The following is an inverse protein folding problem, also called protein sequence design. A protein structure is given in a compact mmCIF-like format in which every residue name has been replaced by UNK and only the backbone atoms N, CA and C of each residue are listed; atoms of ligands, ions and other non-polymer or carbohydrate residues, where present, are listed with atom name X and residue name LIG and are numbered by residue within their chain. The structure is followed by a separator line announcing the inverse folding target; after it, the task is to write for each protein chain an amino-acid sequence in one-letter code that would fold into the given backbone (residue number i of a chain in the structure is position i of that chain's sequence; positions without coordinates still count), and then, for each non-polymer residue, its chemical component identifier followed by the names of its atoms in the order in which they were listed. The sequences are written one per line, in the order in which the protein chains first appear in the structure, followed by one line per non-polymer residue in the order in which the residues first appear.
data_IF_212007163724
#
_entry.id   IF_212007163724
#
_cell.length_a   1.000
_cell.length_b   1.000
_cell.length_c   1.000
_cell.angle_alpha   90.00
_cell.angle_beta   90.00
_cell.angle_gamma   90.00
#
_symmetry.space_group_name_H-M   'P 1'
#
loop_
_entity.id
_entity.type
_entity.pdbx_description
1 polymer ?
#
# COMPACT_ATOMS: atom_id res chain seq x y z
N UNK A 1 -58.16 -40.32 -19.14
CA UNK A 1 -58.19 -39.08 -18.16
C UNK A 1 -59.18 -37.91 -18.41
N UNK A 2 -59.82 -37.56 -17.83
CA UNK A 2 -61.04 -36.88 -17.83
C UNK A 2 -60.79 -35.38 -18.25
N UNK A 3 -61.34 -34.90 -19.20
CA UNK A 3 -60.80 -33.47 -19.73
C UNK A 3 -60.79 -32.21 -18.62
N UNK A 4 -61.44 -32.42 -17.55
CA UNK A 4 -61.52 -31.71 -16.16
C UNK A 4 -60.83 -32.47 -14.89
N UNK A 5 -59.99 -33.48 -15.18
CA UNK A 5 -59.33 -33.78 -13.91
C UNK A 5 -57.54 -33.10 -14.85
N UNK A 6 -58.19 -33.12 -15.95
CA UNK A 6 -56.67 -33.10 -17.33
C UNK A 6 -56.16 -31.29 -16.52
N UNK A 7 -57.38 -30.42 -17.26
CA UNK A 7 -57.61 -28.99 -16.73
C UNK A 7 -56.93 -28.65 -15.56
N UNK A 8 -57.57 -29.68 -14.18
CA UNK A 8 -57.28 -28.74 -13.22
C UNK A 8 -56.12 -29.78 -12.62
N UNK A 9 -55.35 -30.17 -13.42
CA UNK A 9 -54.14 -30.87 -13.14
C UNK A 9 -52.50 -30.01 -13.56
N UNK A 10 -53.20 -29.35 -14.94
CA UNK A 10 -52.29 -28.04 -16.06
C UNK A 10 -52.14 -27.18 -15.09
N UNK A 11 -53.24 -26.69 -14.71
CA UNK A 11 -53.50 -25.69 -13.62
C UNK A 11 -53.09 -25.25 -12.45
N UNK A 12 -52.61 -26.61 -11.22
CA UNK A 12 -52.20 -26.69 -10.05
C UNK A 12 -50.41 -26.62 -11.00
N UNK A 13 -49.65 -27.35 -11.75
CA UNK A 13 -48.71 -27.31 -12.18
C UNK A 13 -48.19 -26.39 -12.34
N UNK A 14 -48.67 -25.51 -13.49
CA UNK A 14 -48.64 -23.91 -13.61
C UNK A 14 -48.52 -22.99 -12.73
N UNK A 15 -49.21 -22.91 -11.31
CA UNK A 15 -49.04 -22.42 -10.17
C UNK A 15 -47.91 -22.92 -9.41
N UNK A 16 -47.59 -24.27 -9.29
CA UNK A 16 -46.21 -24.09 -9.23
C UNK A 16 -45.22 -24.06 -9.53
N UNK A 17 -44.95 -23.90 -11.04
CA UNK A 17 -43.73 -23.61 -11.59
C UNK A 17 -43.88 -21.74 -11.39
N UNK A 18 -44.93 -21.00 -11.33
CA UNK A 18 -44.61 -19.69 -11.39
C UNK A 18 -44.47 -19.42 -9.90
N UNK A 19 -44.38 -20.41 -8.90
CA UNK A 19 -43.94 -19.75 -7.36
C UNK A 19 -42.35 -21.02 -7.80
N UNK A 20 -41.93 -21.25 -8.05
CA UNK A 20 -40.92 -21.99 -7.94
C UNK A 20 -39.85 -20.91 -8.67
N UNK A 21 -40.35 -20.44 -9.88
CA UNK A 21 -39.69 -19.28 -10.46
C UNK A 21 -39.26 -17.85 -10.02
N UNK A 22 -40.60 -17.50 -9.01
CA UNK A 22 -40.10 -16.43 -8.22
C UNK A 22 -39.80 -16.36 -7.37
N UNK A 23 -39.10 -17.52 -6.35
CA UNK A 23 -38.15 -18.20 -5.55
C UNK A 23 -36.99 -17.86 -6.24
N UNK A 24 -37.12 -18.41 -7.50
CA UNK A 24 -35.49 -18.44 -7.55
C UNK A 24 -35.14 -16.72 -8.24
N UNK A 25 -35.92 -16.30 -8.57
CA UNK A 25 -35.61 -14.84 -9.15
C UNK A 25 -35.47 -14.07 -7.84
N UNK A 26 -36.14 -14.12 -6.97
CA UNK A 26 -36.14 -13.52 -5.33
C UNK A 26 -34.33 -13.96 -4.86
N UNK A 27 -33.82 -15.27 -5.05
CA UNK A 27 -33.12 -15.52 -4.89
C UNK A 27 -31.58 -15.31 -5.34
N UNK A 28 -31.69 -14.91 -7.03
CA UNK A 28 -30.64 -14.64 -7.73
C UNK A 28 -30.33 -12.94 -7.18
N UNK A 29 -31.87 -12.26 -6.86
CA UNK A 29 -31.67 -10.84 -6.30
C UNK A 29 -30.55 -10.68 -5.52
N UNK A 30 -30.88 -11.24 -4.13
CA UNK A 30 -30.49 -11.47 -2.92
C UNK A 30 -28.78 -12.04 -2.81
N UNK A 31 -28.80 -13.06 -3.59
CA UNK A 31 -27.56 -13.60 -3.38
C UNK A 31 -26.38 -13.49 -5.09
N UNK A 32 -27.18 -12.77 -6.21
CA UNK A 32 -26.54 -12.91 -7.17
C UNK A 32 -25.86 -11.68 -7.01
N UNK A 33 -25.90 -10.70 -6.29
CA UNK A 33 -24.92 -9.19 -6.32
C UNK A 33 -23.40 -9.75 -5.26
N UNK A 34 -22.65 -10.72 -5.88
CA UNK A 34 -21.31 -10.76 -5.94
C UNK A 34 -20.85 -9.68 -6.37
N UNK A 35 -20.57 -8.47 -4.90
CA UNK A 35 -19.78 -7.31 -5.47
C UNK A 35 -18.30 -7.87 -6.40
N UNK A 36 -18.36 -7.85 -7.51
CA UNK A 36 -17.29 -7.49 -8.70
C UNK A 36 -16.34 -6.33 -8.53
N UNK A 37 -16.20 -6.55 -6.74
CA UNK A 37 -14.78 -5.61 -6.62
C UNK A 37 -13.45 -6.58 -7.37
N UNK A 38 -13.39 -6.19 -8.29
CA UNK A 38 -12.42 -6.72 -9.21
C UNK A 38 -10.81 -6.43 -8.65
N UNK A 39 -10.70 -6.70 -7.48
CA UNK A 39 -9.00 -5.97 -7.65
C UNK A 39 -7.85 -6.93 -8.55
N UNK A 40 -7.60 -5.93 -9.54
CA UNK A 40 -7.15 -6.35 -10.53
C UNK A 40 -5.85 -6.32 -9.28
N UNK A 41 -4.33 -7.78 -9.42
CA UNK A 41 -3.72 -7.21 -8.85
C UNK A 41 -2.30 -7.57 -10.29
N UNK A 42 -1.38 -7.12 -9.27
CA UNK A 42 0.01 -6.98 -9.85
C UNK A 42 1.20 -7.05 -9.18
N UNK A 43 2.23 -8.10 -9.52
CA UNK A 43 3.81 -8.38 -8.69
C UNK A 43 4.72 -7.02 -9.22
N UNK A 44 4.66 -5.79 -7.76
CA UNK A 44 5.58 -4.93 -8.55
C UNK A 44 7.01 -5.35 -8.79
N UNK A 45 7.49 -4.87 -9.63
CA UNK A 45 8.90 -5.34 -10.67
C UNK A 45 9.76 -5.03 -9.47
N UNK A 46 10.04 -3.93 -8.74
CA UNK A 46 11.02 -3.43 -8.03
C UNK A 46 11.28 -4.39 -6.42
N UNK A 47 9.89 -4.47 -6.15
CA UNK A 47 9.91 -5.05 -4.75
C UNK A 47 9.24 -6.74 -4.57
N UNK A 48 8.81 -6.76 -5.71
CA UNK A 48 8.52 -8.40 -6.04
C UNK A 48 7.21 -8.67 -5.08
N UNK A 49 5.90 -7.85 -4.41
CA UNK A 49 5.05 -7.95 -3.84
C UNK A 49 4.01 -8.23 -4.62
N UNK A 50 2.65 -8.48 -4.16
CA UNK A 50 1.94 -8.69 -4.57
C UNK A 50 0.89 -7.04 -4.41
N UNK A 51 0.54 -6.35 -4.89
CA UNK A 51 -0.15 -5.20 -5.21
C UNK A 51 -1.52 -4.93 -5.58
N UNK A 52 -2.82 -4.31 -5.01
CA UNK A 52 -3.78 -3.73 -5.94
C UNK A 52 -3.54 -2.77 -6.09
N UNK A 53 -3.90 -2.82 -7.62
CA UNK A 53 -4.15 -1.71 -8.72
C UNK A 53 -4.61 -0.51 -7.99
N UNK A 54 -6.02 -0.92 -7.41
CA UNK A 54 -6.74 0.59 -7.28
C UNK A 54 -5.53 1.41 -6.20
N UNK A 55 -4.26 0.98 -5.62
CA UNK A 55 -3.83 2.03 -4.87
C UNK A 55 -2.79 2.23 -5.08
N UNK A 56 -2.10 1.44 -6.19
CA UNK A 56 -0.97 2.75 -7.33
C UNK A 56 -1.84 2.91 -8.93
N UNK A 57 -2.18 4.22 -9.07
CA UNK A 57 -2.39 4.67 -9.89
C UNK A 57 -3.68 5.34 -9.85
N UNK A 58 -4.32 6.87 -9.53
CA UNK A 58 -5.43 7.37 -10.31
C UNK A 58 -6.35 7.41 -9.27
N UNK A 59 -6.63 6.63 -8.38
CA UNK A 59 -7.66 7.54 -7.10
C UNK A 59 -7.42 8.56 -6.93
N UNK A 60 -7.76 10.08 -6.93
CA UNK A 60 -7.20 11.12 -5.75
C UNK A 60 -7.05 10.67 -4.34
N UNK A 61 -5.84 10.77 -3.89
CA UNK A 61 -5.40 10.16 -2.18
C UNK A 61 -6.12 10.97 -1.59
N UNK A 62 -7.42 10.24 -0.33
CA UNK A 62 -8.07 11.13 -0.07
C UNK A 62 -6.87 12.22 0.78
N UNK A 63 -7.10 13.21 0.47
CA UNK A 63 -6.14 14.76 0.78
C UNK A 63 -6.14 14.57 1.97
N UNK A 64 -6.77 14.24 2.98
CA UNK A 64 -6.88 14.05 4.35
C UNK A 64 -6.11 13.27 4.92
N UNK A 65 -6.02 12.24 4.46
CA UNK A 65 -5.36 10.86 5.02
C UNK A 65 -4.21 11.10 4.64
N UNK A 66 -3.10 10.99 5.41
CA UNK A 66 -1.60 10.60 5.53
C UNK A 66 -1.54 9.39 5.35
N UNK A 67 -1.42 9.26 4.05
CA UNK A 67 -1.52 7.67 3.85
C UNK A 67 -0.34 7.46 2.52
N UNK A 68 0.45 7.72 3.13
CA UNK A 68 1.59 7.38 1.99
C UNK A 68 2.09 5.94 1.90
N UNK A 69 1.73 5.11 1.00
CA UNK A 69 1.43 4.02 0.27
C UNK A 69 3.82 3.69 -0.06
N UNK A 70 3.29 2.49 1.37
CA UNK A 70 4.71 2.21 1.42
C UNK A 70 5.33 0.92 0.95
N UNK A 71 5.92 -0.02 -0.21
CA UNK A 71 5.85 -0.90 -1.01
C UNK A 71 7.13 -1.25 -0.90
N UNK A 72 7.48 -2.74 -0.35
CA UNK A 72 8.94 -2.86 -0.30
C UNK A 72 9.99 -3.08 1.48
N UNK A 73 8.66 -2.60 2.13
CA UNK A 73 8.94 -2.58 3.57
C UNK A 73 9.27 -3.85 4.22
N UNK A 74 8.30 -4.64 3.76
CA UNK A 74 8.13 -6.12 4.61
C UNK A 74 9.37 -6.85 4.29
N UNK A 75 9.58 -6.44 3.13
CA UNK A 75 11.33 -7.30 2.77
C UNK A 75 12.65 -6.57 3.39
N UNK A 76 12.30 -5.42 3.56
CA UNK A 76 13.71 -4.68 4.47
C UNK A 76 13.90 -4.97 6.32
N UNK A 77 12.26 -5.81 6.16
CA UNK A 77 12.79 -6.57 7.97
C UNK A 77 13.96 -7.86 7.81
N UNK A 78 13.36 -8.88 6.88
CA UNK A 78 14.20 -9.73 5.96
C UNK A 78 15.95 -9.16 6.35
N UNK A 79 16.11 -8.11 5.88
CA UNK A 79 17.56 -7.40 5.34
C UNK A 79 17.88 -7.17 7.34
N UNK A 80 17.44 -7.21 8.17
CA UNK A 80 17.52 -6.78 9.57
C UNK A 80 17.63 -5.44 10.40
N UNK A 81 16.63 -4.36 9.53
CA UNK A 81 16.11 -3.29 9.36
C UNK A 81 14.89 -3.75 10.91
N UNK A 82 14.90 -3.41 12.02
CA UNK A 82 13.82 -4.11 12.99
C UNK A 82 12.73 -2.57 12.80
N UNK A 83 11.56 -3.61 13.45
CA UNK A 83 9.90 -2.63 13.50
C UNK A 83 10.27 -0.94 13.78
N UNK A 84 10.83 -1.17 14.86
CA UNK A 84 11.25 0.40 15.66
C UNK A 84 11.85 1.05 14.86
N UNK A 85 12.82 0.81 14.00
CA UNK A 85 13.86 1.51 12.53
C UNK A 85 12.66 1.69 11.51
N UNK A 86 12.27 0.70 10.89
CA UNK A 86 10.89 0.69 9.76
C UNK A 86 9.92 2.10 9.81
N UNK A 87 9.35 2.36 11.62
CA UNK A 87 8.53 3.43 11.61
C UNK A 87 9.05 4.45 11.96
N UNK A 88 10.20 4.89 12.20
CA UNK A 88 11.22 5.96 12.50
C UNK A 88 11.39 6.25 11.15
N UNK A 89 11.79 5.42 9.71
CA UNK A 89 11.95 5.51 8.42
C UNK A 89 10.64 6.03 7.71
N UNK A 90 9.84 5.38 8.44
CA UNK A 90 8.41 6.09 7.69
C UNK A 90 7.85 7.22 8.06
N UNK A 91 7.73 7.89 9.37
CA UNK A 91 8.03 9.41 9.99
C UNK A 91 9.09 10.44 9.22
N UNK A 92 10.36 9.72 8.76
CA UNK A 92 10.91 10.69 8.13
C UNK A 92 10.76 10.93 6.91
N UNK A 93 9.90 9.76 6.40
CA UNK A 93 9.42 10.15 4.50
C UNK A 93 8.34 11.08 4.62
N UNK A 94 7.49 11.29 5.92
CA UNK A 94 6.06 11.89 5.85
C UNK A 94 6.75 13.61 6.36
N UNK A 95 7.70 13.48 6.63
CA UNK A 95 8.58 15.01 7.39
C UNK A 95 9.32 15.36 6.20
N UNK A 96 10.12 14.56 5.32
CA UNK A 96 10.33 14.82 4.11
C UNK A 96 9.80 15.22 2.86
N UNK A 97 8.00 14.91 2.92
CA UNK A 97 6.71 14.96 1.89
C UNK A 97 6.13 16.27 2.31
N UNK A 98 6.10 16.82 3.65
CA UNK A 98 6.19 18.17 4.41
C UNK A 98 6.71 19.09 3.95
N UNK A 99 8.32 18.93 3.96
CA UNK A 99 9.36 19.91 3.53
C UNK A 99 9.07 20.15 1.99
N UNK A 100 8.83 18.90 1.34
CA UNK A 100 8.80 19.45 -0.30
C UNK A 100 7.40 20.23 -0.66
N UNK A 101 6.00 19.88 -0.29
CA UNK A 101 5.24 20.63 -0.32
C UNK A 101 5.28 21.91 0.17
N UNK A 102 6.02 22.50 1.18
CA UNK A 102 6.39 23.57 1.61
C UNK A 102 7.22 24.66 0.86
N UNK A 103 8.08 23.19 -0.24
CA UNK A 103 8.83 24.03 -0.96
C UNK A 103 8.23 24.26 -2.72
N UNK A 104 6.69 23.52 -2.83
CA UNK A 104 6.18 23.80 -3.91
C UNK A 104 6.61 22.45 -4.70
N UNK A 105 6.89 22.09 -4.25
CA UNK A 105 7.35 20.26 -5.17
C UNK A 105 5.85 19.59 -4.53
N UNK A 106 5.85 18.49 -5.75
CA UNK A 106 4.62 17.92 -5.29
C UNK A 106 4.55 16.60 -4.30
N UNK A 107 3.61 16.58 -3.07
CA UNK A 107 3.03 15.43 -1.77
C UNK A 107 3.40 14.25 -2.37
N UNK A 108 4.20 13.59 -1.76
CA UNK A 108 4.83 11.97 -1.90
C UNK A 108 3.59 11.55 -1.70
N UNK A 109 2.87 10.43 -2.23
CA UNK A 109 1.90 9.58 -2.01
C UNK A 109 2.23 7.94 -2.11
N UNK A 110 3.30 7.50 -2.88
CA UNK A 110 3.82 6.51 -2.74
C UNK A 110 5.31 6.47 -2.37
N UNK A 111 5.81 5.31 -1.82
CA UNK A 111 7.46 5.03 -2.04
C UNK A 111 7.35 3.59 -2.28
N UNK A 112 8.39 3.26 -3.13
CA UNK A 112 8.79 1.87 -3.97
C UNK A 112 10.49 1.43 -3.42
N UNK A 113 10.78 0.42 -2.50
CA UNK A 113 12.19 0.38 -2.47
C UNK A 113 12.59 -0.45 -3.76
N UNK A 114 13.59 -0.11 -3.90
CA UNK A 114 14.79 -0.57 -5.11
C UNK A 114 15.47 -1.32 -4.63
N UNK A 115 15.16 -3.03 -4.30
CA UNK A 115 16.06 -4.08 -3.89
C UNK A 115 17.20 -4.22 -4.68
N UNK A 116 17.50 -4.13 -5.86
CA UNK A 116 18.47 -4.75 -7.04
C UNK A 116 19.54 -3.43 -6.53
N UNK A 117 19.40 -2.33 -5.78
CA UNK A 117 20.42 -1.46 -5.27
C UNK A 117 20.91 -1.36 -3.86
N UNK A 118 20.36 -2.09 -3.02
CA UNK A 118 20.06 -2.59 -1.60
C UNK A 118 21.55 -2.94 -1.60
N UNK A 119 22.11 -1.99 -0.46
CA UNK A 119 23.79 -2.38 0.42
C UNK A 119 23.83 -2.52 1.79
N UNK A 120 24.25 -3.12 2.63
CA UNK A 120 24.63 -3.17 3.83
C UNK A 120 26.00 -2.46 4.01
N UNK A 121 25.87 -1.61 4.85
CA UNK A 121 26.84 -0.54 5.02
C UNK A 121 27.02 -1.55 6.70
N UNK A 122 28.56 -1.84 7.10
CA UNK A 122 28.86 -2.10 7.95
C UNK A 122 30.41 -1.37 8.14
N UNK A 123 30.19 -0.37 9.07
CA UNK A 123 31.49 0.63 9.75
C UNK A 123 31.93 0.00 11.18
N UNK A 124 33.44 0.10 11.24
CA UNK A 124 33.73 -0.13 12.62
C UNK A 124 33.10 0.89 13.44
N UNK A 125 32.09 1.53 13.51
CA UNK A 125 31.56 2.54 14.56
C UNK A 125 29.81 2.26 14.29
N UNK A 126 29.57 2.28 13.37
CA UNK A 126 27.98 1.95 12.79
C UNK A 126 27.81 0.88 12.08
N UNK A 127 26.52 0.40 11.99
CA UNK A 127 25.98 -0.60 11.11
C UNK A 127 24.68 0.54 10.53
N UNK A 128 24.22 0.38 8.91
CA UNK A 128 23.53 0.90 8.31
C UNK A 128 22.68 0.17 6.92
N UNK A 129 22.38 0.56 6.14
CA UNK A 129 22.24 0.22 4.97
C UNK A 129 21.67 1.27 3.52
N UNK A 130 21.81 1.15 2.52
CA UNK A 130 21.74 1.81 1.09
C UNK A 130 20.93 1.58 0.26
N UNK A 131 19.67 2.20 0.02
CA UNK A 131 18.62 1.41 -1.47
C UNK A 131 18.54 2.89 -1.61
N UNK A 132 18.06 2.26 -3.15
CA UNK A 132 17.30 3.58 -3.76
C UNK A 132 15.23 3.51 -3.42
N UNK A 133 14.90 4.34 -3.46
CA UNK A 133 13.60 5.07 -3.49
C UNK A 133 12.93 5.29 -4.43
N UNK A 134 12.27 4.93 -5.03
CA UNK A 134 11.21 5.43 -6.09
C UNK A 134 9.99 5.99 -5.68
N UNK A 135 10.37 7.59 -5.34
CA UNK A 135 8.97 8.75 -5.11
C UNK A 135 8.32 9.11 -5.98
N UNK A 136 6.81 8.34 -5.93
CA UNK A 136 5.41 8.54 -6.70
C UNK A 136 5.30 8.22 -8.13
N UNK A 137 5.74 6.57 -8.25
CA UNK A 137 6.24 6.20 -9.19
C UNK A 137 6.22 6.69 -10.71
N UNK A 138 5.11 7.25 -10.94
CA UNK A 138 4.61 7.63 -12.13
C UNK A 138 5.71 8.71 -12.73
N UNK A 139 6.10 10.12 -11.29
CA UNK A 139 7.04 10.80 -11.56
C UNK A 139 8.54 10.01 -11.96
N UNK A 140 8.74 8.53 -11.38
CA UNK A 140 9.97 8.28 -11.89
C UNK A 140 11.32 8.58 -11.51
N UNK A 141 10.62 9.53 -9.78
CA UNK A 141 11.70 9.97 -9.24
C UNK A 141 12.43 9.28 -8.11
N UNK A 142 13.44 9.05 -8.45
CA UNK A 142 14.95 8.07 -7.89
C UNK A 142 15.44 8.85 -7.26
N UNK A 143 15.77 8.12 -5.58
CA UNK A 143 15.96 8.85 -4.31
C UNK A 143 16.74 8.00 -4.04
N UNK A 144 18.38 8.32 -3.69
CA UNK A 144 19.30 7.55 -2.75
C UNK A 144 18.95 7.62 -1.19
N UNK A 145 18.83 6.44 -0.75
CA UNK A 145 18.38 6.72 0.65
C UNK A 145 19.14 6.23 1.42
N UNK A 146 20.63 6.54 2.47
CA UNK A 146 21.33 6.13 3.02
C UNK A 146 20.83 6.03 4.83
N UNK A 147 20.62 5.05 5.06
CA UNK A 147 20.44 4.71 6.84
C UNK A 147 21.65 4.41 7.41
N UNK A 148 21.60 5.24 8.57
CA UNK A 148 22.78 4.23 9.74
C UNK A 148 21.90 4.10 10.80
N UNK A 149 21.84 3.15 11.70
CA UNK A 149 21.82 2.33 12.81
C UNK A 149 22.89 2.66 13.90
N UNK A 150 22.75 3.46 14.80
CA UNK A 150 23.64 3.86 16.19
C UNK A 150 23.30 2.73 17.01
N UNK A 151 22.16 2.26 17.01
CA UNK A 151 21.72 1.42 18.10
C UNK A 151 20.45 0.68 17.22
N UNK A 152 20.04 -0.85 17.82
CA UNK A 152 18.62 -1.55 17.26
C UNK A 152 17.64 -1.40 17.39
N UNK A 153 17.51 0.30 17.83
CA UNK A 153 15.87 0.67 17.95
C UNK A 153 15.97 2.01 17.37
N UNK A 154 17.28 2.47 16.92
CA UNK A 154 17.37 4.11 16.42
C UNK A 154 17.88 3.93 14.96
N UNK A 155 17.40 5.06 13.85
CA UNK A 155 17.45 5.16 12.37
C UNK A 155 18.06 6.72 12.37
N UNK A 156 18.96 6.53 11.91
CA UNK A 156 19.18 7.95 11.13
C UNK A 156 19.05 8.03 9.79
N UNK A 157 18.63 9.03 8.48
CA UNK A 157 17.84 8.80 7.78
C UNK A 157 18.34 9.87 6.61
N UNK A 158 19.06 10.13 5.54
CA UNK A 158 19.27 11.05 4.87
C UNK A 158 19.25 10.46 3.53
N UNK A 159 18.37 11.67 2.47
CA UNK A 159 17.78 11.45 1.04
C UNK A 159 18.19 12.12 0.22
N UNK A 160 18.98 11.40 -0.85
CA UNK A 160 20.02 12.18 -1.75
C UNK A 160 19.41 12.13 -3.28
N UNK A 161 19.31 12.93 -4.01
CA UNK A 161 18.74 13.64 -5.38
C UNK A 161 19.93 13.55 -6.06
N UNK A 162 20.49 12.28 -7.00
CA UNK A 162 22.08 12.22 -7.37
C UNK A 162 22.94 12.87 -6.10
N UNK A 163 23.80 13.75 -6.82
CA UNK A 163 24.45 14.18 -4.92
C UNK A 163 24.15 15.01 -4.54
N UNK A 164 22.98 15.40 -4.52
CA UNK A 164 22.64 16.22 -3.55
C UNK A 164 21.70 15.68 -2.15
N UNK A 165 22.25 16.08 -1.09
CA UNK A 165 21.67 15.63 0.25
C UNK A 165 20.04 16.57 0.04
N UNK A 166 18.77 16.36 -0.16
CA UNK A 166 18.09 16.89 -0.20
C UNK A 166 16.95 16.88 1.49
N UNK A 167 17.40 15.77 2.02
CA UNK A 167 16.84 15.82 3.54
C UNK A 167 17.97 14.78 4.74
N UNK A 168 18.31 15.12 5.82
CA UNK A 168 18.94 14.74 6.98
C UNK A 168 18.03 14.88 8.17
N UNK A 169 17.43 13.14 8.82
CA UNK A 169 17.12 13.30 9.90
C UNK A 169 17.67 13.74 11.24
N UNK A 170 18.64 14.13 11.09
CA UNK A 170 19.93 14.21 12.75
C UNK A 170 19.84 15.81 12.75
N UNK A 171 19.02 16.44 11.51
CA UNK A 171 18.71 17.87 12.02
C UNK A 171 17.39 17.84 12.18
N UNK A 172 16.70 16.99 12.54
CA UNK A 172 14.76 16.92 13.29
C UNK A 172 15.50 16.83 14.29
N UNK A 173 15.18 17.69 15.53
CA UNK A 173 14.92 18.13 16.82
C UNK A 173 13.94 17.15 17.10
N UNK A 174 13.61 15.59 17.49
CA UNK A 174 12.42 15.21 17.83
C UNK A 174 12.48 15.43 19.57
N UNK A 175 10.97 16.83 19.70
CA UNK A 175 10.55 16.54 21.17
C UNK A 175 10.30 15.25 21.85
N UNK A 176 11.62 15.32 22.95
CA UNK A 176 11.20 13.48 23.73
C UNK A 176 9.90 13.19 24.47
N UNK A 177 8.81 13.88 23.96
CA UNK A 177 8.02 13.64 24.87
C UNK A 177 6.95 12.98 23.59
N UNK A 178 6.96 13.39 22.75
CA UNK A 178 5.67 12.37 21.99
C UNK A 178 6.76 11.08 21.68
N UNK A 179 6.35 10.37 22.52
CA UNK A 179 5.68 8.83 22.68
C UNK A 179 5.05 8.10 21.55
N UNK A 180 5.70 7.56 20.23
CA UNK A 180 4.42 6.48 19.40
C UNK A 180 3.46 5.90 20.33
N UNK A 181 2.32 5.81 20.39
CA UNK A 181 1.43 5.03 21.01
C UNK A 181 1.54 3.54 20.46
#
# INVERSE_FOLDING_TARGET
MDNIVRKKLIIIVSVVILLITTVLLVLWLLFGQKNTNNHSFYTDPYTGEVVDNKRTGGGSPNPDANDIIFLGLGRLLSYGISNQQLNRFKDYIYQYSKKRVKNNESKITEVTVDFSTYKQKIDTNSTGSEFTVILNRDDKLKYTVVNTYPTVSTITTKIYKGDLKVFDSTLIKFDNNERPV
#
